data_IF_445026127401
#
_entry.id   IF_445026127401
#
_cell.length_a   1.000
_cell.length_b   1.000
_cell.length_c   1.000
_cell.angle_alpha   90.00
_cell.angle_beta   90.00
_cell.angle_gamma   90.00
#
_symmetry.space_group_name_H-M   'P 1'
#
loop_
_entity.id
_entity.type
_entity.pdbx_description
1 polymer ?
#
# COMPACT_ATOMS: atom_id res chain seq x y z
N UNK A 1 -69.64 41.26 -21.17
CA UNK A 1 -70.96 41.45 -20.12
C UNK A 1 -71.43 40.14 -19.67
N UNK A 2 -71.47 39.51 -18.54
CA UNK A 2 -72.31 38.46 -17.84
C UNK A 2 -71.83 37.70 -17.88
N UNK A 3 -71.58 36.68 -17.07
CA UNK A 3 -71.20 35.61 -16.85
C UNK A 3 -72.66 34.55 -16.25
N UNK A 4 -72.32 33.23 -15.94
CA UNK A 4 -73.40 32.34 -15.28
C UNK A 4 -74.52 31.75 -16.47
N UNK A 5 -74.57 30.28 -16.54
CA UNK A 5 -74.21 28.67 -15.26
C UNK A 5 -74.83 27.84 -15.61
N UNK A 6 -75.08 26.63 -15.12
CA UNK A 6 -75.62 25.85 -14.87
C UNK A 6 -76.62 24.49 -15.60
N UNK A 7 -76.05 22.88 -15.43
CA UNK A 7 -76.32 22.06 -14.92
C UNK A 7 -77.75 21.59 -15.18
N UNK A 8 -78.73 20.03 -16.21
CA UNK A 8 -77.71 18.99 -15.73
C UNK A 8 -78.70 17.72 -15.95
N UNK A 9 -78.26 17.21 -17.43
CA UNK A 9 -79.08 15.54 -16.93
C UNK A 9 -80.34 15.15 -16.92
N UNK A 10 -80.81 14.50 -18.06
CA UNK A 10 -81.97 13.06 -18.00
C UNK A 10 -81.82 12.43 -19.09
N UNK A 11 -81.88 10.86 -19.28
CA UNK A 11 -82.57 10.22 -18.35
C UNK A 11 -82.58 8.48 -19.13
N UNK A 12 -82.31 7.77 -18.38
CA UNK A 12 -82.70 6.30 -18.60
C UNK A 12 -82.15 5.28 -19.93
N UNK A 13 -81.17 4.51 -20.03
CA UNK A 13 -81.46 2.64 -19.88
C UNK A 13 -82.49 2.19 -21.13
N UNK A 14 -81.89 1.05 -21.23
CA UNK A 14 -80.93 0.36 -21.24
C UNK A 14 -81.71 -0.93 -22.70
N UNK A 15 -80.77 -1.74 -23.28
CA UNK A 15 -80.98 -3.17 -23.87
C UNK A 15 -79.95 -3.60 -24.13
N UNK A 16 -79.62 -4.87 -22.68
CA UNK A 16 -78.48 -5.89 -22.57
C UNK A 16 -77.64 -6.37 -23.94
N UNK A 17 -76.22 -6.83 -23.70
CA UNK A 17 -75.29 -8.17 -23.41
C UNK A 17 -74.69 -8.15 -22.40
N UNK A 18 -75.35 -9.45 -22.39
CA UNK A 18 -74.37 -10.73 -20.97
C UNK A 18 -72.98 -10.20 -20.71
N UNK A 19 -72.83 -10.19 -19.98
CA UNK A 19 -71.35 -10.64 -19.29
C UNK A 19 -70.36 -11.29 -19.51
N UNK A 20 -69.20 -11.17 -19.49
CA UNK A 20 -68.24 -11.63 -18.10
C UNK A 20 -66.96 -10.21 -17.68
N UNK A 21 -67.05 -10.33 -16.40
CA UNK A 21 -65.84 -9.12 -15.58
C UNK A 21 -65.15 -10.05 -15.84
N UNK A 22 -63.70 -8.95 -15.93
CA UNK A 22 -62.52 -9.17 -16.12
C UNK A 22 -61.46 -8.04 -14.78
N UNK A 23 -61.93 -8.59 -13.88
CA UNK A 23 -61.07 -7.79 -12.72
C UNK A 23 -59.35 -8.20 -13.32
N UNK A 24 -58.99 -7.16 -14.35
CA UNK A 24 -57.53 -6.60 -14.28
C UNK A 24 -57.19 -5.66 -13.47
N UNK A 25 -55.90 -6.09 -12.35
CA UNK A 25 -55.23 -5.79 -10.78
C UNK A 25 -54.16 -4.80 -11.75
N UNK A 26 -53.51 -3.56 -11.57
CA UNK A 26 -52.54 -3.25 -12.49
C UNK A 26 -51.42 -3.85 -12.18
N UNK A 27 -50.90 -4.42 -12.83
CA UNK A 27 -49.61 -4.98 -13.24
C UNK A 27 -48.44 -4.00 -12.79
N UNK A 28 -47.82 -4.97 -11.70
CA UNK A 28 -46.60 -4.68 -10.66
C UNK A 28 -45.28 -4.63 -11.68
N UNK A 29 -45.03 -3.85 -11.95
CA UNK A 29 -43.46 -3.90 -12.59
C UNK A 29 -42.46 -4.76 -11.44
N UNK A 30 -41.89 -5.37 -12.52
CA UNK A 30 -40.71 -6.00 -11.23
C UNK A 30 -39.76 -5.01 -10.93
N UNK A 31 -39.03 -5.33 -9.23
CA UNK A 31 -38.05 -4.44 -9.34
C UNK A 31 -37.23 -4.53 -10.08
N UNK A 32 -36.53 -3.08 -10.29
CA UNK A 32 -35.15 -3.19 -10.69
C UNK A 32 -34.24 -4.02 -10.63
N UNK A 33 -34.08 -5.03 -11.82
CA UNK A 33 -32.76 -6.01 -11.13
C UNK A 33 -31.60 -5.17 -11.08
N UNK A 34 -31.00 -5.52 -9.60
CA UNK A 34 -29.70 -4.85 -9.18
C UNK A 34 -28.86 -4.79 -9.97
N UNK A 35 -27.83 -3.84 -10.21
CA UNK A 35 -27.04 -3.94 -11.27
C UNK A 35 -26.07 -4.67 -11.41
N UNK A 36 -25.49 -5.41 -12.45
CA UNK A 36 -24.56 -6.34 -12.76
C UNK A 36 -23.49 -5.91 -12.10
N UNK A 37 -22.65 -6.56 -10.84
CA UNK A 37 -21.40 -5.37 -10.81
C UNK A 37 -20.63 -6.86 -11.70
N UNK A 38 -19.62 -6.13 -12.47
CA UNK A 38 -19.06 -6.63 -13.32
C UNK A 38 -17.84 -7.04 -12.12
N UNK A 39 -17.44 -8.22 -12.36
CA UNK A 39 -16.34 -8.68 -11.69
C UNK A 39 -15.00 -8.07 -11.88
N UNK A 40 -13.87 -7.63 -11.07
CA UNK A 40 -12.85 -7.41 -11.62
C UNK A 40 -11.81 -8.24 -12.44
N UNK A 41 -11.01 -7.62 -13.54
CA UNK A 41 -10.40 -8.91 -14.21
C UNK A 41 -9.37 -9.65 -13.07
N UNK A 42 -9.21 -10.67 -13.54
CA UNK A 42 -7.93 -11.37 -12.69
C UNK A 42 -6.83 -11.19 -13.19
N UNK A 43 -5.71 -10.74 -12.40
CA UNK A 43 -3.93 -10.95 -12.72
C UNK A 43 -3.57 -11.98 -12.40
N UNK A 44 -2.97 -13.08 -12.79
CA UNK A 44 -2.16 -14.19 -12.18
C UNK A 44 -0.82 -14.02 -12.30
N UNK A 45 -0.09 -14.19 -11.16
CA UNK A 45 0.75 -14.28 -11.12
C UNK A 45 1.50 -15.84 -10.71
N UNK A 46 2.84 -16.06 -11.23
CA UNK A 46 3.46 -17.63 -11.33
C UNK A 46 4.66 -17.56 -10.62
N UNK A 47 4.08 -18.19 -9.23
CA UNK A 47 5.53 -18.08 -9.01
C UNK A 47 6.07 -19.69 -8.64
N UNK A 48 7.32 -19.54 -8.67
CA UNK A 48 8.56 -20.00 -8.53
C UNK A 48 8.52 -20.35 -7.02
N UNK A 49 8.42 -21.65 -6.21
CA UNK A 49 9.04 -21.86 -5.27
C UNK A 49 10.51 -22.45 -5.35
N UNK A 50 11.53 -21.76 -4.03
CA UNK A 50 12.16 -22.74 -3.43
C UNK A 50 11.69 -23.20 -2.19
N UNK A 51 12.16 -24.27 -1.61
CA UNK A 51 12.38 -24.86 -0.11
C UNK A 51 13.31 -25.66 0.02
N UNK A 52 14.09 -25.41 1.34
CA UNK A 52 14.89 -26.46 1.66
C UNK A 52 14.59 -27.76 2.14
N UNK A 53 15.77 -28.78 1.50
CA UNK A 53 15.58 -29.94 1.84
C UNK A 53 15.15 -31.05 3.01
N UNK A 54 15.60 -29.78 4.25
CA UNK A 54 15.80 -30.74 5.19
C UNK A 54 13.91 -30.10 6.29
N UNK A 55 13.22 -28.60 5.46
CA UNK A 55 12.25 -28.54 5.75
C UNK A 55 11.19 -29.59 5.73
N UNK A 56 11.37 -29.92 3.79
CA UNK A 56 10.40 -30.70 3.52
C UNK A 56 10.36 -32.47 4.18
N UNK A 57 11.88 -32.66 4.52
CA UNK A 57 12.16 -34.08 5.18
C UNK A 57 11.70 -34.06 6.88
N UNK A 58 12.27 -32.86 7.20
CA UNK A 58 12.03 -32.31 8.50
C UNK A 58 10.82 -32.21 9.57
N UNK A 59 9.52 -31.55 9.04
CA UNK A 59 8.27 -30.75 9.28
C UNK A 59 7.47 -30.54 8.45
N UNK A 60 7.53 -30.17 7.04
CA UNK A 60 6.43 -29.50 6.21
C UNK A 60 5.81 -31.11 5.23
N UNK A 61 6.21 -32.67 6.06
CA UNK A 61 5.12 -33.48 5.40
C UNK A 61 5.95 -34.19 4.67
N UNK A 62 7.37 -34.26 4.41
CA UNK A 62 8.04 -35.87 4.46
C UNK A 62 8.05 -35.81 2.88
N UNK A 63 7.29 -35.30 1.42
CA UNK A 63 7.27 -35.14 0.48
C UNK A 63 7.02 -34.15 -0.39
N UNK A 64 7.75 -34.07 -1.42
CA UNK A 64 7.72 -32.76 -2.60
C UNK A 64 6.42 -33.03 -2.88
N UNK A 65 5.32 -34.14 -3.25
CA UNK A 65 4.16 -34.17 -3.62
C UNK A 65 3.44 -33.36 -2.35
N UNK A 66 3.55 -33.54 -1.44
CA UNK A 66 2.15 -33.21 -0.13
C UNK A 66 2.99 -31.91 -0.11
N UNK A 67 3.97 -31.62 0.45
CA UNK A 67 4.65 -29.68 0.05
C UNK A 67 3.75 -29.09 -1.17
N UNK A 68 3.83 -29.85 -2.55
CA UNK A 68 3.55 -29.24 -3.37
C UNK A 68 1.66 -28.67 -3.41
N UNK A 69 1.01 -29.25 -3.05
CA UNK A 69 -0.43 -29.32 -2.39
C UNK A 69 -0.68 -28.38 -0.85
N UNK A 70 0.48 -28.26 -0.16
CA UNK A 70 0.17 -27.49 0.91
C UNK A 70 0.20 -25.80 0.43
N UNK A 71 1.04 -25.96 -0.91
CA UNK A 71 1.96 -24.89 -1.31
C UNK A 71 0.76 -24.13 -2.03
N UNK A 72 0.14 -24.88 -2.90
CA UNK A 72 -1.39 -24.75 -3.51
C UNK A 72 -2.25 -24.26 -2.17
N UNK A 73 -2.31 -24.66 -1.16
CA UNK A 73 -3.27 -23.78 -0.28
C UNK A 73 -3.00 -22.71 0.20
N UNK A 74 -1.75 -22.67 0.70
CA UNK A 74 -1.26 -21.39 0.96
C UNK A 74 -0.77 -20.26 0.38
N UNK A 75 -0.95 -20.50 -1.09
CA UNK A 75 -1.02 -19.44 -1.94
C UNK A 75 -2.37 -18.98 -2.50
N UNK A 76 -3.20 -19.71 -2.28
CA UNK A 76 -4.78 -19.63 -2.59
C UNK A 76 -5.59 -18.74 -1.69
N UNK A 77 -5.05 -19.19 -0.27
CA UNK A 77 -5.15 -18.17 1.02
C UNK A 77 -4.22 -16.80 0.85
N UNK A 78 -3.24 -16.95 0.80
CA UNK A 78 -2.61 -15.88 0.67
C UNK A 78 -3.35 -15.02 -1.03
N UNK A 79 -3.87 -15.44 -1.92
CA UNK A 79 -4.77 -14.39 -2.78
C UNK A 79 -6.04 -13.75 -2.31
N UNK A 80 -6.43 -14.86 -1.41
CA UNK A 80 -7.78 -14.34 -0.85
C UNK A 80 -7.87 -13.36 0.24
N UNK A 81 -6.98 -13.60 0.86
CA UNK A 81 -6.63 -12.39 2.33
C UNK A 81 -6.05 -11.08 1.39
N UNK A 82 -5.25 -11.07 0.32
CA UNK A 82 -4.92 -9.94 -0.36
C UNK A 82 -5.99 -9.06 -0.85
N UNK A 83 -7.18 -10.00 -1.84
CA UNK A 83 -8.55 -9.56 -2.46
C UNK A 83 -9.24 -8.74 -1.30
N UNK A 84 -9.20 -9.52 -0.34
CA UNK A 84 -10.22 -9.39 0.77
C UNK A 84 -10.12 -7.98 1.41
N UNK A 85 -8.45 -7.61 1.48
CA UNK A 85 -8.52 -6.35 2.14
C UNK A 85 -8.50 -5.05 1.61
N UNK A 86 -9.31 -4.82 0.32
CA UNK A 86 -9.63 -4.15 -0.55
C UNK A 86 -10.76 -4.45 -1.34
N UNK A 87 -11.81 -3.58 -1.44
CA UNK A 87 -12.88 -3.85 -2.25
C UNK A 87 -12.51 -3.16 -3.45
N UNK A 88 -11.82 -1.94 -3.32
CA UNK A 88 -11.28 -0.58 -4.39
C UNK A 88 -9.75 -1.00 -5.11
N UNK A 89 -9.49 -2.39 -4.93
CA UNK A 89 -8.65 -2.85 -5.79
C UNK A 89 -9.34 -3.14 -7.87
N UNK A 90 -8.69 -2.58 -8.59
CA UNK A 90 -9.35 -2.62 -9.58
C UNK A 90 -8.97 -4.24 -10.49
N UNK A 91 -8.02 -4.91 -9.88
CA UNK A 91 -8.17 -6.53 -10.00
C UNK A 91 -8.15 -6.96 -9.40
N UNK A 92 -7.97 -8.80 -9.64
CA UNK A 92 -8.12 -9.90 -8.39
C UNK A 92 -6.82 -10.37 -8.83
N UNK A 93 -6.29 -9.99 -7.75
CA UNK A 93 -4.41 -10.59 -7.73
C UNK A 93 -4.52 -12.22 -6.89
N UNK A 94 -4.39 -12.88 -7.84
CA UNK A 94 -3.46 -14.36 -7.86
C UNK A 94 -2.37 -14.90 -8.03
N UNK A 95 -2.20 -15.59 -6.82
CA UNK A 95 -0.67 -15.91 -6.86
C UNK A 95 -1.01 -17.65 -6.98
N UNK A 96 -0.27 -18.44 -8.09
CA UNK A 96 -0.52 -19.41 -8.40
C UNK A 96 0.85 -20.54 -8.25
N UNK A 97 1.14 -21.27 -7.54
CA UNK A 97 2.41 -21.98 -7.97
C UNK A 97 2.88 -22.50 -8.87
N UNK A 98 3.58 -22.52 -9.36
CA UNK A 98 4.07 -22.66 -11.23
C UNK A 98 4.67 -24.13 -11.26
N UNK A 99 6.00 -23.87 -9.82
CA UNK A 99 6.97 -24.76 -9.69
C UNK A 99 7.37 -25.15 -8.21
N UNK A 100 7.94 -26.01 -7.85
CA UNK A 100 8.76 -25.93 -6.51
C UNK A 100 10.35 -26.49 -7.00
N UNK A 101 11.29 -26.34 -6.53
CA UNK A 101 12.35 -26.78 -6.70
C UNK A 101 12.96 -26.63 -5.29
N UNK A 102 12.99 -28.13 -4.79
CA UNK A 102 13.68 -28.68 -3.41
C UNK A 102 15.61 -28.39 -3.59
N UNK A 103 15.45 -27.24 -2.84
CA UNK A 103 17.59 -27.19 -2.64
C UNK A 103 18.18 -28.15 -1.69
N UNK A 104 19.25 -28.37 -1.59
CA UNK A 104 19.96 -28.93 -0.54
C UNK A 104 21.25 -27.71 -0.40
N UNK A 105 21.30 -28.06 1.28
CA UNK A 105 22.64 -26.49 1.49
C UNK A 105 21.99 -25.68 2.12
N UNK A 106 22.61 -24.75 2.33
CA UNK A 106 22.18 -23.07 3.02
C UNK A 106 21.65 -22.23 2.24
N UNK A 107 20.57 -21.54 2.51
CA UNK A 107 20.20 -20.55 2.08
C UNK A 107 21.11 -19.42 2.32
N UNK A 108 22.06 -19.41 2.66
CA UNK A 108 22.81 -18.41 3.38
C UNK A 108 24.21 -18.82 1.65
N UNK A 109 23.86 -19.96 1.64
CA UNK A 109 25.53 -20.17 0.42
C UNK A 109 25.38 -18.86 -0.72
N UNK A 110 26.50 -18.94 -1.32
CA UNK A 110 26.74 -17.36 -2.09
C UNK A 110 26.33 -18.39 -2.96
N UNK A 111 26.37 -19.71 -4.11
CA UNK A 111 26.22 -20.28 -5.25
C UNK A 111 24.64 -20.14 -5.33
N UNK A 112 23.84 -20.55 -4.07
CA UNK A 112 22.18 -20.68 -3.93
C UNK A 112 21.72 -19.49 -3.83
N UNK A 113 22.62 -18.21 -3.47
CA UNK A 113 21.86 -16.83 -3.30
C UNK A 113 22.05 -16.15 -4.56
N UNK A 114 23.09 -16.66 -5.68
CA UNK A 114 23.44 -16.30 -7.05
C UNK A 114 22.43 -16.74 -8.15
N UNK A 115 22.13 -18.05 -8.08
CA UNK A 115 20.94 -18.82 -8.55
C UNK A 115 19.70 -17.84 -8.06
N UNK A 116 19.01 -17.66 -6.91
CA UNK A 116 17.91 -17.08 -6.68
C UNK A 116 17.97 -15.79 -6.79
N UNK A 117 18.47 -15.20 -6.91
CA UNK A 117 18.47 -13.61 -7.09
C UNK A 117 19.30 -13.16 -8.38
N UNK A 118 20.02 -13.68 -8.75
CA UNK A 118 20.81 -13.10 -9.74
C UNK A 118 21.24 -13.62 -11.29
N UNK A 119 20.53 -15.39 -10.89
CA UNK A 119 20.91 -16.20 -12.76
C UNK A 119 19.58 -15.99 -13.02
N UNK A 120 18.96 -15.57 -14.19
CA UNK A 120 18.23 -15.62 -14.91
C UNK A 120 16.91 -16.55 -14.61
N UNK A 121 15.73 -16.21 -14.39
CA UNK A 121 14.27 -16.85 -14.30
C UNK A 121 14.04 -16.75 -15.72
N UNK A 122 13.03 -17.97 -16.06
CA UNK A 122 12.13 -17.71 -17.21
C UNK A 122 10.94 -17.08 -17.09
N UNK A 123 10.91 -15.81 -17.34
CA UNK A 123 9.70 -15.02 -17.18
C UNK A 123 8.72 -15.54 -18.09
N UNK A 124 8.88 -16.86 -19.03
CA UNK A 124 7.42 -17.06 -20.13
C UNK A 124 7.00 -18.01 -18.75
N UNK A 125 7.05 -18.99 -17.92
CA UNK A 125 6.58 -19.46 -16.67
C UNK A 125 6.36 -19.09 -15.45
N UNK A 126 7.41 -17.97 -15.42
CA UNK A 126 7.28 -17.55 -13.42
C UNK A 126 7.30 -15.75 -13.28
N UNK A 127 6.61 -15.40 -12.45
CA UNK A 127 6.56 -14.17 -12.63
C UNK A 127 6.81 -13.35 -10.86
N UNK A 128 7.23 -14.35 -9.81
CA UNK A 128 7.48 -14.28 -8.78
C UNK A 128 8.49 -15.25 -8.21
N UNK A 129 9.33 -15.00 -7.53
CA UNK A 129 9.98 -15.78 -6.77
C UNK A 129 9.97 -16.27 -5.21
N UNK A 130 9.88 -17.13 -5.08
CA UNK A 130 9.44 -17.19 -3.22
C UNK A 130 10.30 -18.27 -2.53
N UNK A 131 11.24 -18.06 -1.74
CA UNK A 131 12.35 -18.75 -0.77
C UNK A 131 11.71 -18.93 0.23
N UNK A 132 11.76 -20.40 1.04
CA UNK A 132 11.30 -20.82 2.02
C UNK A 132 12.82 -21.67 2.75
N UNK A 133 12.70 -21.30 4.34
CA UNK A 133 14.28 -21.90 4.45
C UNK A 133 13.66 -21.97 6.04
N UNK A 134 12.53 -23.51 6.31
CA UNK A 134 11.71 -23.35 7.50
C UNK A 134 12.34 -24.12 8.24
N UNK A 135 13.26 -24.37 8.26
CA UNK A 135 14.48 -25.24 9.37
C UNK A 135 16.40 -25.23 9.15
N UNK A 136 16.73 -24.17 9.99
CA UNK A 136 18.00 -23.94 9.64
C UNK A 136 19.12 -25.17 10.04
N UNK A 137 19.55 -25.64 8.76
CA UNK A 137 20.23 -27.09 9.15
C UNK A 137 22.01 -26.97 8.91
N UNK A 138 22.35 -25.96 8.50
CA UNK A 138 23.89 -25.49 7.29
C UNK A 138 24.26 -24.60 8.21
N UNK A 139 24.42 -23.88 9.40
CA UNK A 139 25.06 -23.37 9.99
C UNK A 139 24.46 -21.90 9.74
N UNK A 140 22.96 -21.87 9.37
CA UNK A 140 23.23 -20.43 9.29
C UNK A 140 22.41 -19.27 10.50
N UNK A 141 22.96 -18.18 10.32
CA UNK A 141 22.49 -17.60 11.34
C UNK A 141 21.14 -16.39 11.48
N UNK A 142 20.51 -16.36 10.75
CA UNK A 142 19.59 -15.46 10.54
C UNK A 142 18.30 -15.50 11.14
N UNK A 143 18.20 -14.52 11.51
CA UNK A 143 17.05 -13.80 12.49
C UNK A 143 15.45 -14.28 11.89
N UNK A 144 14.76 -14.94 12.08
CA UNK A 144 13.89 -15.52 10.80
C UNK A 144 12.72 -14.16 10.75
N UNK A 145 11.70 -14.61 9.64
CA UNK A 145 11.26 -13.39 9.01
C UNK A 145 10.66 -13.65 8.33
N UNK A 146 10.03 -12.73 7.46
CA UNK A 146 10.14 -12.42 5.72
C UNK A 146 10.35 -11.58 5.51
N UNK A 147 11.07 -10.89 4.07
CA UNK A 147 11.37 -10.02 3.48
C UNK A 147 10.57 -9.90 1.51
N UNK A 148 10.93 -8.81 1.41
CA UNK A 148 11.25 -8.48 0.05
C UNK A 148 12.35 -8.24 -0.24
N UNK A 149 12.84 -8.65 -1.33
CA UNK A 149 13.79 -8.35 -2.32
C UNK A 149 13.80 -8.28 -3.60
N UNK A 150 14.58 -7.47 -4.28
CA UNK A 150 14.76 -7.58 -6.06
C UNK A 150 16.34 -8.71 -6.62
N UNK A 151 15.52 -9.02 -7.31
CA UNK A 151 16.32 -9.92 -8.57
C UNK A 151 17.43 -8.71 -9.30
N UNK A 152 18.48 -9.11 -10.00
CA UNK A 152 19.47 -8.50 -10.68
C UNK A 152 18.16 -8.46 -12.26
N UNK A 153 17.22 -8.68 -12.85
CA UNK A 153 16.46 -8.89 -13.34
C UNK A 153 15.15 -8.08 -13.44
N UNK A 154 15.07 -7.75 -12.04
CA UNK A 154 14.00 -6.86 -11.54
C UNK A 154 12.91 -7.78 -11.36
N UNK A 155 12.96 -9.35 -10.96
CA UNK A 155 12.39 -10.10 -10.59
C UNK A 155 12.26 -9.71 -8.78
N UNK A 156 11.01 -9.89 -8.57
CA UNK A 156 10.81 -9.70 -7.09
C UNK A 156 10.85 -11.28 -6.57
N UNK A 157 11.79 -11.11 -5.41
CA UNK A 157 12.35 -12.40 -4.25
C UNK A 157 11.48 -12.00 -3.20
N UNK A 158 10.99 -13.10 -2.73
CA UNK A 158 10.27 -13.27 -1.28
C UNK A 158 10.99 -14.01 -0.52
N UNK A 159 11.62 -13.84 0.93
CA UNK A 159 12.23 -14.97 1.59
C UNK A 159 11.24 -15.04 3.12
N UNK A 160 11.09 -16.02 3.51
CA UNK A 160 10.50 -16.43 4.41
C UNK A 160 11.54 -17.55 5.42
N UNK A 161 12.01 -17.31 6.26
CA UNK A 161 12.77 -18.20 6.93
C UNK A 161 12.68 -18.20 8.65
N UNK A 162 12.75 -19.45 9.08
CA UNK A 162 12.89 -19.63 10.16
C UNK A 162 13.86 -19.18 11.14
N UNK A 163 13.61 -19.40 12.65
CA UNK A 163 14.58 -18.90 13.36
C UNK A 163 15.63 -19.94 14.09
N UNK A 164 16.45 -19.36 14.54
CA UNK A 164 17.92 -20.07 14.79
C UNK A 164 17.28 -21.30 15.94
N UNK A 165 17.21 -22.62 15.55
CA UNK A 165 16.60 -23.67 16.57
C UNK A 165 15.18 -23.96 16.60
N UNK A 166 14.80 -23.39 15.61
CA UNK A 166 13.31 -23.48 15.61
C UNK A 166 12.63 -23.77 14.04
N UNK A 167 11.49 -24.78 13.91
CA UNK A 167 10.73 -24.97 12.65
C UNK A 167 9.96 -23.87 12.57
N UNK A 168 9.63 -23.49 11.74
CA UNK A 168 8.63 -22.33 10.83
C UNK A 168 7.57 -23.35 10.31
N UNK A 169 6.16 -23.15 11.31
CA UNK A 169 5.15 -23.44 10.50
C UNK A 169 4.35 -23.14 9.50
N UNK A 170 4.68 -23.28 8.03
CA UNK A 170 4.11 -22.47 7.41
C UNK A 170 2.83 -22.48 6.92
N UNK A 171 2.25 -23.96 6.41
CA UNK A 171 1.09 -24.33 6.42
C UNK A 171 0.09 -24.43 7.93
N UNK A 172 0.14 -23.97 8.60
CA UNK A 172 -1.18 -24.40 10.19
C UNK A 172 -1.13 -22.48 10.44
N UNK A 173 -0.09 -21.99 10.52
CA UNK A 173 0.22 -20.51 10.56
C UNK A 173 0.04 -19.30 9.98
N UNK A 174 -0.18 -18.27 9.94
CA UNK A 174 -0.41 -17.18 9.90
C UNK A 174 0.59 -16.46 8.34
N UNK A 175 1.17 -17.71 7.62
CA UNK A 175 2.15 -17.21 6.98
C UNK A 175 1.78 -16.29 5.56
N UNK A 176 0.35 -17.15 5.04
CA UNK A 176 -0.57 -16.63 4.58
C UNK A 176 -0.29 -15.08 4.38
N UNK A 177 -0.49 -14.66 5.39
CA UNK A 177 -1.21 -12.56 6.14
C UNK A 177 0.85 -12.21 5.58
N UNK A 178 1.32 -12.75 5.90
CA UNK A 178 2.70 -12.38 5.97
C UNK A 178 3.27 -12.59 4.42
N UNK A 179 3.08 -13.58 3.66
CA UNK A 179 3.19 -13.31 2.15
C UNK A 179 1.90 -12.57 1.73
N UNK A 180 1.44 -12.03 1.76
CA UNK A 180 0.41 -10.95 1.59
C UNK A 180 1.15 -9.64 1.63
N UNK A 181 1.42 -9.39 2.57
CA UNK A 181 2.66 -7.86 3.19
C UNK A 181 3.82 -8.02 1.98
N UNK A 182 4.24 -9.53 2.36
CA UNK A 182 5.65 -8.70 0.61
C UNK A 182 5.38 -9.11 -0.19
N UNK A 183 3.88 -9.49 -0.84
CA UNK A 183 4.02 -9.38 -1.79
C UNK A 183 2.99 -7.84 -2.20
N UNK A 184 2.49 -7.23 -1.04
CA UNK A 184 2.60 -5.89 -1.23
C UNK A 184 3.86 -4.65 -1.70
N UNK A 185 4.87 -5.37 -0.93
CA UNK A 185 6.12 -4.57 -1.41
C UNK A 185 6.34 -5.05 -2.80
N UNK A 186 6.42 -5.82 -3.41
CA UNK A 186 6.30 -6.40 -4.67
C UNK A 186 4.79 -5.73 -5.58
N UNK A 187 3.97 -5.01 -5.26
CA UNK A 187 3.42 -4.10 -5.76
C UNK A 187 3.44 -2.41 -5.62
N UNK A 188 4.98 -2.28 -4.79
CA UNK A 188 5.51 -1.34 -5.12
C UNK A 188 4.96 0.23 -3.52
N UNK A 189 4.09 -0.99 -2.35
CA UNK A 189 3.88 -0.33 -1.61
C UNK A 189 4.71 -0.36 -0.10
N UNK A 190 5.35 0.78 0.61
CA UNK A 190 6.14 0.71 1.64
C UNK A 190 5.34 0.31 2.52
N UNK A 191 6.69 -0.13 3.89
CA UNK A 191 5.55 0.01 5.29
C UNK A 191 5.48 1.39 5.59
N UNK A 192 4.23 1.00 6.18
CA UNK A 192 3.62 2.09 6.80
C UNK A 192 3.76 2.17 8.29
N UNK A 193 4.36 1.15 8.75
CA UNK A 193 4.76 1.08 10.30
C UNK A 193 6.00 1.99 10.20
N UNK A 194 6.84 2.47 8.88
CA UNK A 194 8.15 3.27 9.22
C UNK A 194 7.87 4.79 9.05
N UNK A 195 6.47 4.99 9.44
CA UNK A 195 5.78 6.32 9.41
C UNK A 195 5.31 6.93 10.48
N UNK A 196 5.18 5.73 11.70
CA UNK A 196 4.68 6.22 13.45
C UNK A 196 5.78 7.07 13.76
N UNK A 197 5.41 7.63 14.74
CA UNK A 197 6.35 8.40 15.26
C UNK A 197 5.62 8.26 17.12
N UNK A 198 6.77 8.20 17.95
CA UNK A 198 6.46 8.42 19.52
C UNK A 198 6.31 9.83 19.78
N UNK A 199 5.59 10.40 20.94
CA UNK A 199 5.74 11.37 21.42
C UNK A 199 6.91 11.66 21.89
N UNK A 200 7.64 10.27 22.51
CA UNK A 200 9.02 10.77 23.09
C UNK A 200 10.35 10.42 21.55
N UNK A 201 9.49 9.95 20.88
CA UNK A 201 10.52 10.04 19.49
C UNK A 201 10.47 11.27 18.81
N UNK A 202 9.57 12.20 19.34
CA UNK A 202 9.41 13.45 18.60
C UNK A 202 9.78 15.04 19.26
N UNK A 203 10.94 15.13 19.96
CA UNK A 203 11.83 15.78 20.17
C UNK A 203 11.53 17.25 19.70
N UNK A 204 10.64 17.32 18.97
CA UNK A 204 9.98 18.94 18.35
C UNK A 204 9.04 19.68 18.82
N UNK A 205 7.71 18.57 18.46
CA UNK A 205 6.44 19.12 18.82
C UNK A 205 5.71 18.29 20.28
N UNK A 206 6.93 17.24 20.20
CA UNK A 206 6.45 15.72 21.38
C UNK A 206 4.82 15.38 20.96
N UNK A 207 4.49 15.63 19.66
CA UNK A 207 3.38 14.74 19.31
C UNK A 207 3.64 13.27 18.70
N UNK A 208 2.94 12.62 19.04
CA UNK A 208 2.80 10.97 18.14
C UNK A 208 1.90 11.45 16.74
N UNK A 209 2.37 10.56 15.53
CA UNK A 209 1.81 10.34 14.61
C UNK A 209 1.73 8.91 14.03
N UNK A 210 0.58 8.38 13.60
CA UNK A 210 0.22 7.52 13.70
C UNK A 210 -0.16 7.20 11.63
N UNK A 211 -0.53 5.97 11.38
CA UNK A 211 -1.18 5.85 10.31
C UNK A 211 -2.39 5.22 10.17
N UNK A 212 -3.05 5.30 8.91
CA UNK A 212 -4.62 4.39 8.66
C UNK A 212 -3.81 2.78 8.81
N UNK A 213 -5.17 2.05 8.95
CA UNK A 213 -4.74 0.34 8.85
C UNK A 213 -4.57 -0.17 7.71
N UNK A 214 -3.58 -0.73 8.14
CA UNK A 214 -3.18 -1.55 6.86
C UNK A 214 -2.26 -2.73 7.07
N UNK A 215 -2.32 -4.00 5.91
CA UNK A 215 -1.39 -4.60 5.55
C UNK A 215 0.41 -4.86 6.28
N UNK A 216 0.30 -3.54 5.54
CA UNK A 216 1.81 -3.07 5.22
C UNK A 216 2.40 -2.00 6.78
N UNK A 217 1.14 -1.64 7.45
CA UNK A 217 1.53 -1.48 9.11
C UNK A 217 1.74 -2.68 10.03
N UNK A 218 0.11 -3.42 9.76
CA UNK A 218 0.45 -4.71 10.53
C UNK A 218 -0.30 -5.49 9.86
N UNK A 219 -0.14 -7.07 9.16
CA UNK A 219 -0.95 -8.03 9.39
C UNK A 219 -1.99 -8.67 9.84
N UNK A 220 -2.26 -8.34 11.24
CA UNK A 220 -3.55 -8.13 11.49
C UNK A 220 -4.56 -7.25 11.26
N UNK A 221 -3.74 -6.00 10.70
CA UNK A 221 -4.97 -5.22 10.17
C UNK A 221 -6.00 -5.51 9.17
N UNK A 222 -5.38 -6.48 8.71
CA UNK A 222 -6.42 -7.10 7.59
C UNK A 222 -6.91 -6.68 6.23
N UNK A 223 -6.35 -5.06 6.14
CA UNK A 223 -6.95 -4.55 4.95
C UNK A 223 -5.66 -3.60 4.53
N UNK A 224 -6.12 -3.15 3.39
CA UNK A 224 -5.19 -1.85 2.28
C UNK A 224 -5.67 -1.03 2.42
N UNK A 225 -4.64 0.17 3.15
CA UNK A 225 -4.71 1.72 3.16
C UNK A 225 -5.18 2.19 1.20
N UNK A 226 -5.79 3.18 1.74
CA UNK A 226 -6.07 3.97 -0.01
C UNK A 226 -4.86 4.03 -1.16
N UNK A 227 -3.42 4.51 0.09
CA UNK A 227 -2.22 4.45 -0.29
C UNK A 227 -1.67 2.92 -1.06
N UNK A 228 -2.08 2.03 -0.30
CA UNK A 228 -1.47 0.60 -1.04
C UNK A 228 -2.32 0.65 -1.93
N UNK A 229 -3.58 0.81 -1.49
CA UNK A 229 -4.67 -0.25 -3.15
C UNK A 229 -3.86 0.98 -4.32
N UNK A 230 -3.53 2.54 -3.87
CA UNK A 230 -3.41 2.62 -5.52
C UNK A 230 -1.96 2.66 -5.93
N UNK A 231 -1.36 2.17 -5.39
CA UNK A 231 0.48 1.62 -6.21
C UNK A 231 -0.38 0.48 -6.26
N UNK A 232 -0.86 -0.40 -5.69
CA UNK A 232 -1.38 -1.67 -6.17
C UNK A 232 -1.87 -1.46 -7.65
N UNK A 233 -3.05 -0.50 -7.58
CA UNK A 233 -3.79 -0.94 -8.85
C UNK A 233 -2.79 0.09 -10.12
N UNK A 234 -1.86 0.90 -9.91
CA UNK A 234 -0.88 1.42 -10.89
C UNK A 234 0.21 0.80 -11.26
N UNK A 235 0.01 -0.34 -10.41
CA UNK A 235 1.34 -1.35 -10.85
C UNK A 235 0.93 -2.89 -11.61
N UNK A 236 -0.47 -3.09 -11.53
CA UNK A 236 -1.09 -4.18 -11.32
C UNK A 236 -0.63 -4.63 -12.54
N UNK A 237 -0.58 -4.24 -14.03
CA UNK A 237 -0.32 -4.90 -15.45
C UNK A 237 1.57 -5.29 -15.01
N UNK A 238 2.31 -4.85 -14.31
CA UNK A 238 3.85 -4.59 -13.94
C UNK A 238 3.92 -6.24 -13.34
N UNK A 239 4.59 -7.60 -14.20
CA UNK A 239 4.93 -8.58 -13.66
C UNK A 239 6.53 -8.45 -13.27
N UNK A 240 7.17 -7.70 -13.65
CA UNK A 240 8.65 -6.83 -13.61
C UNK A 240 8.55 -5.23 -13.29
N UNK A 241 8.16 -4.78 -11.94
CA UNK A 241 7.93 -3.21 -11.59
C UNK A 241 8.97 -2.38 -11.94
N UNK A 242 10.02 -2.86 -11.68
CA UNK A 242 11.30 -2.36 -12.02
C UNK A 242 11.57 -1.73 -13.19
N UNK A 243 11.37 -2.92 -13.96
CA UNK A 243 11.83 -2.73 -15.53
C UNK A 243 10.50 -1.43 -16.26
N UNK A 244 9.32 -1.51 -16.03
CA UNK A 244 7.70 -1.08 -16.55
C UNK A 244 7.78 -0.04 -15.97
N UNK A 245 8.00 0.23 -14.83
CA UNK A 245 8.13 1.78 -13.75
C UNK A 245 10.16 1.57 -13.43
N UNK A 246 10.75 1.85 -13.86
CA UNK A 246 12.01 2.22 -13.85
C UNK A 246 11.60 3.54 -12.42
N UNK A 247 12.09 3.59 -11.20
CA UNK A 247 12.79 4.72 -10.21
C UNK A 247 11.17 5.11 -9.70
N UNK A 248 9.76 3.80 -9.53
CA UNK A 248 8.71 4.04 -9.39
C UNK A 248 8.51 4.26 -8.01
N UNK A 249 9.30 4.22 -6.73
CA UNK A 249 9.16 4.97 -5.72
C UNK A 249 9.50 6.61 -5.87
N UNK A 250 9.99 7.00 -6.62
CA UNK A 250 10.75 8.34 -6.53
C UNK A 250 9.80 9.37 -7.79
N UNK A 251 9.37 8.07 -8.34
CA UNK A 251 8.18 8.73 -9.59
C UNK A 251 6.67 9.43 -8.99
N UNK A 252 6.41 8.94 -7.79
CA UNK A 252 5.35 9.20 -7.04
C UNK A 252 4.98 10.42 -6.26
N UNK A 253 6.66 11.14 -6.11
CA UNK A 253 6.35 12.26 -5.70
C UNK A 253 5.43 13.55 -6.65
N UNK A 254 4.64 14.25 -5.94
CA UNK A 254 4.26 15.70 -6.76
C UNK A 254 5.51 16.39 -7.04
N UNK A 255 5.58 17.49 -7.95
CA UNK A 255 6.46 18.62 -8.42
C UNK A 255 6.75 19.07 -7.22
N UNK A 256 5.69 20.07 -6.47
CA UNK A 256 5.23 20.57 -5.30
C UNK A 256 4.76 20.47 -3.84
N UNK A 257 5.69 20.37 -2.64
CA UNK A 257 4.82 20.81 -1.85
C UNK A 257 4.09 22.11 -1.27
N UNK A 258 3.41 22.72 -1.13
CA UNK A 258 2.64 24.26 -0.51
C UNK A 258 1.98 24.09 0.20
N UNK A 259 2.61 25.06 1.74
CA UNK A 259 2.18 25.45 2.65
C UNK A 259 1.39 27.31 2.60
N UNK A 260 0.54 27.10 2.68
CA UNK A 260 -0.73 27.90 2.48
C UNK A 260 -0.74 28.38 4.16
N UNK A 261 -0.46 29.85 4.67
CA UNK A 261 -0.93 30.23 5.77
C UNK A 261 -1.49 31.32 6.43
N UNK A 262 -3.04 31.48 6.97
CA UNK A 262 -3.64 32.19 7.09
C UNK A 262 -3.61 32.77 8.15
N UNK A 263 -4.03 33.94 8.48
CA UNK A 263 -4.07 34.56 10.20
C UNK A 263 -5.56 35.23 9.83
N UNK A 264 -6.88 34.65 10.62
CA UNK A 264 -8.57 35.42 10.50
C UNK A 264 -8.94 35.32 8.92
N UNK A 265 -8.46 34.35 8.20
CA UNK A 265 -9.03 33.56 6.94
C UNK A 265 -8.64 34.78 6.18
N UNK A 266 -6.98 35.53 6.17
CA UNK A 266 -6.50 36.26 4.77
C UNK A 266 -4.96 35.44 5.28
N UNK A 267 -4.69 35.61 4.46
CA UNK A 267 -3.18 35.42 4.01
C UNK A 267 -2.08 35.79 4.27
N UNK A 268 -1.22 35.57 5.34
CA UNK A 268 -0.38 35.55 6.05
C UNK A 268 0.89 35.86 5.60
N UNK A 269 1.74 36.91 5.20
CA UNK A 269 3.01 37.03 4.36
C UNK A 269 3.93 37.30 5.98
N UNK A 270 5.25 36.16 5.53
CA UNK A 270 6.36 36.30 6.21
C UNK A 270 6.36 35.93 7.58
N UNK A 271 5.39 34.73 7.64
CA UNK A 271 5.48 33.56 8.76
C UNK A 271 6.52 32.79 8.62
N UNK A 272 6.78 32.09 9.63
CA UNK A 272 8.69 31.51 9.69
C UNK A 272 7.53 30.00 9.68
N UNK A 273 8.71 29.08 8.26
CA UNK A 273 8.09 27.80 8.62
C UNK A 273 9.66 27.21 8.04
N UNK A 274 9.82 25.98 9.36
CA UNK A 274 10.60 25.51 9.35
C UNK A 274 10.52 23.97 9.04
N UNK A 275 11.21 23.05 8.43
CA UNK A 275 10.58 21.75 8.09
C UNK A 275 12.04 20.86 8.72
N UNK A 276 10.98 20.33 9.07
CA UNK A 276 12.06 18.44 9.80
C UNK A 276 12.18 17.30 9.16
N UNK A 277 13.54 16.63 9.63
CA UNK A 277 12.92 15.32 8.47
C UNK A 277 12.46 13.98 9.72
N UNK A 278 11.92 12.92 8.76
CA UNK A 278 12.00 11.75 9.85
C UNK A 278 12.50 11.13 9.59
N UNK A 279 12.72 9.95 10.39
CA UNK A 279 13.72 8.43 10.12
C UNK A 279 12.78 7.58 10.50
N UNK A 280 13.15 6.36 9.58
CA UNK A 280 12.30 5.19 9.49
C UNK A 280 12.96 4.53 10.91
N UNK A 281 12.63 3.59 11.67
CA UNK A 281 13.20 2.70 12.33
C UNK A 281 14.44 1.64 11.94
N UNK A 282 15.48 1.49 12.62
CA UNK A 282 16.36 0.40 12.68
C UNK A 282 17.20 0.10 13.90
N UNK A 283 17.64 -1.19 13.33
CA UNK A 283 18.27 -1.77 14.69
C UNK A 283 19.03 -0.94 15.20
N UNK A 284 18.59 -0.80 16.62
CA UNK A 284 18.92 0.10 17.34
C UNK A 284 18.24 1.79 17.64
N UNK A 285 17.69 1.74 16.66
CA UNK A 285 16.78 2.94 16.71
C UNK A 285 15.21 2.86 16.47
N UNK A 286 14.51 3.77 17.17
CA UNK A 286 13.23 3.58 16.83
C UNK A 286 12.86 4.72 15.75
N UNK A 287 11.81 4.93 15.15
CA UNK A 287 11.62 5.87 14.36
C UNK A 287 11.33 7.47 14.94
N UNK A 288 11.64 8.23 14.40
CA UNK A 288 11.93 10.17 15.09
C UNK A 288 12.02 10.97 14.34
N UNK A 289 11.52 11.77 14.65
CA UNK A 289 11.47 12.92 14.02
C UNK A 289 13.18 13.85 14.12
N UNK A 290 14.13 13.96 13.39
CA UNK A 290 15.34 14.94 13.74
C UNK A 290 15.24 16.29 14.17
N UNK A 291 16.00 16.15 15.21
CA UNK A 291 15.94 17.37 15.77
C UNK A 291 16.43 18.89 15.61
N UNK A 292 16.69 18.65 14.05
CA UNK A 292 17.83 20.08 13.44
C UNK A 292 16.84 20.19 12.87
N UNK A 293 16.78 21.65 12.31
CA UNK A 293 15.66 22.03 11.29
C UNK A 293 16.73 21.58 9.99
N UNK A 294 16.30 21.20 8.73
CA UNK A 294 16.45 20.62 7.69
C UNK A 294 15.90 21.97 6.63
N UNK A 295 15.24 22.17 6.43
CA UNK A 295 14.61 23.04 5.41
C UNK A 295 13.86 24.92 6.44
N UNK A 296 14.03 25.68 6.10
CA UNK A 296 13.71 26.52 6.41
C UNK A 296 13.28 27.70 5.73
N UNK A 297 12.27 29.05 5.71
CA UNK A 297 11.63 30.27 4.76
C UNK A 297 10.36 30.47 5.37
N UNK A 298 10.01 31.51 4.61
CA UNK A 298 9.19 32.17 5.04
C UNK A 298 7.72 32.36 3.73
N UNK A 299 6.69 32.57 4.44
CA UNK A 299 5.57 32.89 3.40
C UNK A 299 5.61 34.18 2.36
N UNK A 300 5.40 33.55 1.54
CA UNK A 300 5.11 35.31 0.29
C UNK A 300 3.98 36.15 0.57
N UNK A 301 4.23 37.15 0.25
CA UNK A 301 2.27 37.62 0.12
C UNK A 301 0.97 37.12 0.18
N UNK A 302 1.49 36.02 -0.67
CA UNK A 302 0.42 35.32 -0.86
C UNK A 302 -0.27 34.23 0.31
N UNK A 303 0.84 34.63 1.54
CA UNK A 303 1.04 33.14 2.48
C UNK A 303 1.13 32.27 2.15
N UNK A 304 2.01 31.74 0.84
CA UNK A 304 2.61 30.78 0.80
C UNK A 304 4.12 30.42 0.80
N UNK A 305 4.13 29.32 1.55
CA UNK A 305 6.05 28.68 1.36
C UNK A 305 5.64 27.16 0.20
N UNK A 306 6.63 27.27 -0.60
CA UNK A 306 6.24 26.21 -1.75
C UNK A 306 7.75 25.65 -2.06
N UNK A 307 7.71 24.66 -1.48
CA UNK A 307 9.04 23.29 -1.87
C UNK A 307 8.83 22.89 -3.18
N UNK A 308 9.72 23.13 -3.95
CA UNK A 308 9.66 22.83 -5.60
C UNK A 308 10.57 21.57 -6.01
N UNK A 309 9.92 20.77 -6.91
CA UNK A 309 11.10 19.25 -6.78
C UNK A 309 11.05 18.40 -5.99
N UNK A 310 10.07 17.82 -5.30
CA UNK A 310 9.53 17.12 -3.83
C UNK A 310 10.56 16.16 -3.63
N UNK A 311 10.71 15.17 -4.91
CA UNK A 311 11.62 14.28 -4.88
C UNK A 311 13.27 14.57 -4.25
N UNK A 312 14.10 15.87 -4.43
CA UNK A 312 15.43 16.19 -3.99
C UNK A 312 14.89 16.37 -2.32
N UNK A 313 14.06 16.64 -1.99
CA UNK A 313 13.58 17.06 -0.34
C UNK A 313 13.96 15.67 -0.20
N UNK A 314 13.12 14.28 -0.12
CA UNK A 314 13.21 13.15 0.30
C UNK A 314 14.17 12.17 -0.12
N UNK A 315 14.95 12.54 -1.11
CA UNK A 315 16.66 12.38 -1.17
C UNK A 315 17.77 13.29 -0.78
N UNK A 316 18.17 13.44 0.44
CA UNK A 316 18.58 14.71 0.38
C UNK A 316 19.78 14.56 0.49
N UNK A 317 20.38 13.78 0.07
CA UNK A 317 22.27 13.44 0.51
C UNK A 317 22.32 13.40 -1.34
N UNK A 318 22.02 12.49 -2.11
CA UNK A 318 21.98 12.89 -3.03
C UNK A 318 21.69 14.21 -4.46
N UNK A 319 20.79 14.97 -3.18
CA UNK A 319 20.77 16.53 -3.88
C UNK A 319 21.57 17.46 -3.33
N UNK A 320 22.56 17.07 -2.32
CA UNK A 320 23.80 17.94 -1.97
C UNK A 320 23.31 18.91 -0.36
N UNK A 321 22.07 18.53 0.32
CA UNK A 321 21.34 19.48 1.40
C UNK A 321 22.67 18.94 2.28
N UNK A 322 23.10 20.02 3.31
CA UNK A 322 24.12 20.44 4.29
C UNK A 322 23.20 19.42 5.74
N UNK A 323 22.37 19.58 5.83
CA UNK A 323 21.45 19.44 7.70
C UNK A 323 21.02 18.14 7.19
N UNK A 324 21.68 16.95 7.01
CA UNK A 324 21.28 15.71 6.80
C UNK A 324 21.96 14.66 7.75
N UNK A 325 21.56 13.85 8.44
CA UNK A 325 21.81 12.89 9.57
C UNK A 325 22.88 11.99 8.69
N UNK A 326 24.05 11.69 9.41
CA UNK A 326 24.58 10.59 8.68
C UNK A 326 24.06 8.99 8.80
N UNK A 327 23.18 8.63 9.35
CA UNK A 327 22.48 7.71 9.78
C UNK A 327 21.30 7.78 9.66
N UNK A 328 20.98 8.58 8.27
CA UNK A 328 19.40 8.43 7.45
C UNK A 328 18.98 6.90 6.88
N UNK A 329 18.30 6.26 7.11
CA UNK A 329 18.23 4.70 7.07
C UNK A 329 17.46 5.07 5.58
N UNK A 330 17.75 4.38 4.55
CA UNK A 330 17.72 3.98 3.45
C UNK A 330 18.29 5.02 2.31
N UNK A 331 18.96 6.19 3.03
CA UNK A 331 19.58 7.44 2.11
C UNK A 331 18.40 8.48 2.61
N UNK A 332 16.93 8.41 3.04
CA UNK A 332 16.26 9.22 2.30
C UNK A 332 15.35 9.33 3.76
N UNK A 333 14.35 10.77 3.57
CA UNK A 333 13.55 10.77 4.69
C UNK A 333 12.41 10.03 4.38
N UNK A 334 11.47 9.93 5.64
CA UNK A 334 10.21 9.01 5.55
C UNK A 334 9.29 10.06 5.74
N UNK A 335 9.49 11.74 5.97
CA UNK A 335 8.08 12.52 6.15
C UNK A 335 9.06 13.58 6.47
N UNK A 336 7.83 14.34 6.55
CA UNK A 336 8.59 16.09 7.25
C UNK A 336 7.47 16.47 8.20
N UNK A 337 8.16 17.41 9.44
CA UNK A 337 7.21 18.01 10.41
C UNK A 337 7.72 19.66 10.45
N UNK A 338 6.46 20.08 10.13
CA UNK A 338 6.77 21.49 9.47
C UNK A 338 6.21 21.94 11.24
N UNK A 339 7.11 23.27 11.39
CA UNK A 339 6.69 24.06 12.42
C UNK A 339 6.80 25.75 11.52
N UNK A 340 5.45 25.61 11.58
CA UNK A 340 5.08 27.25 11.12
C UNK A 340 4.28 28.09 12.24
N UNK A 341 4.73 29.26 12.15
CA UNK A 341 5.17 30.34 13.24
C UNK A 341 4.96 31.88 12.29
N UNK A 342 4.09 32.22 13.41
CA UNK A 342 3.28 33.40 13.03
C UNK A 342 2.97 34.26 14.20
N UNK A 343 3.79 35.46 14.45
CA UNK A 343 4.18 36.33 15.46
C UNK A 343 4.32 35.35 16.66
N UNK A 344 3.87 35.18 17.89
CA UNK A 344 4.14 34.99 18.91
C UNK A 344 3.23 33.34 18.59
N UNK A 345 2.40 32.61 18.04
CA UNK A 345 1.95 31.36 17.92
C UNK A 345 2.87 30.07 16.71
N UNK A 346 2.67 29.25 17.17
CA UNK A 346 3.08 28.35 16.23
C UNK A 346 2.59 27.26 15.99
N UNK A 347 2.32 26.52 15.08
CA UNK A 347 1.74 25.32 15.01
C UNK A 347 2.51 23.93 14.39
N UNK A 348 1.92 22.47 14.49
CA UNK A 348 2.93 21.84 13.92
C UNK A 348 1.99 21.08 12.96
N UNK A 349 2.28 20.67 11.81
CA UNK A 349 2.04 19.93 10.50
C UNK A 349 2.90 18.51 9.92
N UNK A 350 2.02 17.11 9.90
CA UNK A 350 2.74 16.17 10.07
C UNK A 350 2.76 15.97 8.53
N UNK A 351 3.85 15.51 7.74
CA UNK A 351 3.65 15.47 6.39
C UNK A 351 4.21 14.05 6.00
N UNK A 352 3.77 12.93 6.45
CA UNK A 352 4.16 11.80 5.83
C UNK A 352 4.67 11.41 4.59
N UNK A 353 5.27 10.74 3.97
CA UNK A 353 5.40 10.59 2.84
C UNK A 353 4.40 10.09 2.03
N UNK A 354 3.68 8.75 2.37
CA UNK A 354 2.56 8.24 1.86
C UNK A 354 1.39 9.22 1.67
N UNK A 355 1.33 9.87 2.32
CA UNK A 355 0.45 11.26 2.15
C UNK A 355 0.84 12.09 1.09
N UNK A 356 1.81 12.83 1.38
CA UNK A 356 3.17 13.69 0.21
C UNK A 356 2.75 13.29 -1.33
N UNK A 357 2.45 11.96 -1.50
CA UNK A 357 3.03 11.05 -2.63
C UNK A 357 1.00 11.14 -3.11
N UNK A 358 -0.04 10.66 -2.31
CA UNK A 358 -1.40 10.67 -3.06
C UNK A 358 -1.82 11.88 -4.02
N UNK A 359 -0.99 12.81 -4.08
CA UNK A 359 -2.00 14.32 -4.95
C UNK A 359 -1.51 13.24 -6.31
N UNK A 360 -0.09 12.76 -6.33
CA UNK A 360 0.11 11.62 -8.12
C UNK A 360 -1.05 10.90 -8.70
N UNK A 361 -1.83 9.66 -7.29
CA UNK A 361 -2.48 9.30 -7.86
C UNK A 361 -3.58 9.71 -8.14
N UNK A 362 -3.94 11.23 -7.94
CA UNK A 362 -5.03 11.98 -8.22
C UNK A 362 -4.94 12.93 -9.41
N UNK A 363 -3.61 12.60 -10.26
CA UNK A 363 -3.07 13.30 -11.45
C UNK A 363 -2.50 14.79 -11.16
N UNK A 364 -2.61 15.00 -9.87
CA UNK A 364 -2.21 16.36 -9.17
C UNK A 364 -0.81 16.39 -8.81
N UNK A 365 -0.36 18.03 -9.48
CA UNK A 365 1.02 18.10 -8.96
C UNK A 365 1.74 19.00 -8.16
N UNK A 366 1.02 18.99 -7.07
CA UNK A 366 0.89 19.68 -5.45
C UNK A 366 0.11 18.91 -4.46
N UNK A 367 0.85 18.63 -3.71
CA UNK A 367 0.61 18.17 -2.24
C UNK A 367 0.60 19.51 -1.33
N UNK A 368 -0.98 19.98 -0.84
CA UNK A 368 -1.50 21.07 -0.15
C UNK A 368 -2.09 21.36 1.34
N UNK A 369 -1.15 22.36 1.71
CA UNK A 369 -1.75 22.20 3.47
C UNK A 369 -1.84 23.81 3.63
N UNK A 370 -3.15 23.78 4.12
CA UNK A 370 -3.05 24.81 5.03
C UNK A 370 -3.34 24.97 6.53
N UNK A 371 -2.45 25.76 6.50
CA UNK A 371 -2.21 26.53 8.22
C UNK A 371 -2.94 27.55 8.60
N UNK A 372 -4.52 27.90 9.19
CA UNK A 372 -4.99 28.73 9.77
C UNK A 372 -4.53 28.94 11.45
N UNK A 373 -4.34 30.12 11.60
CA UNK A 373 -3.94 30.69 12.88
C UNK A 373 -5.46 31.43 13.52
#
# INVERSE_FOLDING_TARGET
MKSIWFFAVGLMMTFVFCACSSDSEPEQLPPPEPPVVEEPDELEFRVLVYVDEASVKGHLGGSERRVKSEMDILFSKTSNFFNAGSKELKYKYSYTVADIVVYQGSSQDATFRKRVYNDPIDFSKYDVTVLFDCLQDNGETGNGGAAHGGGSDNRSVVTVFANPGKKKEIFTDDTYKTLAHELGHYRGVTDMYQYLIDAKDNPVSHQSFDVPPCIMKWTSDGVWSEYAVNCMNLSAGAKQIGKVFPDFFNSLYPKKIEINVTVSGKPEKGAVVKIYGSRAGATGRNRDIYPEVFVEGKTDTNGQYVLNDVKKYFNPKANGFANVPDDLPYGRWFGFLAEVISGNSKKYVWMPEWEVQMPHFEGKDTYKIDVTF
#
